data_IF_800746911304
#
_entry.id   IF_800746911304
#
_cell.length_a   1.000
_cell.length_b   1.000
_cell.length_c   1.000
_cell.angle_alpha   90.00
_cell.angle_beta   90.00
_cell.angle_gamma   90.00
#
_symmetry.space_group_name_H-M   'P 1'
#
loop_
_entity.id
_entity.type
_entity.pdbx_description
1 polymer ?
#
# COMPACT_ATOMS: atom_id res chain seq x y z
N UNK A 1 18.60 15.50 4.23
CA UNK A 1 17.81 14.09 4.50
C UNK A 1 17.78 13.82 3.03
N UNK A 2 18.26 12.80 3.06
CA UNK A 2 17.97 11.72 1.67
C UNK A 2 16.99 10.94 2.07
N UNK A 3 16.11 11.52 1.66
CA UNK A 3 14.64 10.15 1.45
C UNK A 3 14.84 9.25 1.14
N UNK A 4 14.32 7.88 1.98
CA UNK A 4 14.10 6.39 1.19
C UNK A 4 14.07 5.91 -0.09
N UNK A 5 12.68 6.63 -0.53
CA UNK A 5 12.40 6.71 -1.70
C UNK A 5 12.79 7.43 -2.40
N UNK A 6 13.84 8.50 -2.97
CA UNK A 6 14.16 9.83 -3.49
C UNK A 6 14.28 9.19 -4.87
N UNK A 7 14.80 8.10 -5.41
CA UNK A 7 14.89 7.35 -6.34
C UNK A 7 13.75 6.87 -7.27
N UNK A 8 12.64 6.44 -6.37
CA UNK A 8 11.48 5.84 -7.12
C UNK A 8 10.19 6.41 -7.70
N UNK A 9 9.68 5.71 -8.88
CA UNK A 9 9.04 6.74 -9.38
C UNK A 9 8.01 6.55 -8.99
N UNK A 10 7.34 7.79 -8.64
CA UNK A 10 5.64 7.97 -8.27
C UNK A 10 4.55 7.72 -9.63
N UNK A 11 3.38 6.92 -8.89
CA UNK A 11 3.11 6.96 -7.74
C UNK A 11 2.79 5.55 -7.09
N UNK A 12 3.23 6.19 -5.59
CA UNK A 12 3.37 4.48 -4.49
C UNK A 12 2.18 4.47 -4.12
N UNK A 13 2.17 2.64 -3.41
CA UNK A 13 1.31 2.02 -3.21
C UNK A 13 1.96 1.52 -2.14
N UNK A 14 1.00 1.18 -0.75
CA UNK A 14 0.97 0.52 0.35
C UNK A 14 0.20 -0.60 0.11
N UNK A 15 0.34 -1.86 0.09
CA UNK A 15 -0.47 -3.13 0.41
C UNK A 15 -0.25 -3.58 1.64
N UNK A 16 -1.88 -3.72 2.25
CA UNK A 16 -1.86 -3.71 3.67
C UNK A 16 -1.82 -2.54 5.02
N UNK A 17 -2.35 -1.48 4.34
CA UNK A 17 -1.93 -0.16 4.62
C UNK A 17 -1.99 -0.23 5.85
N UNK A 18 -3.23 -0.66 6.59
CA UNK A 18 -3.58 -0.50 7.92
C UNK A 18 -3.81 0.98 8.37
N UNK A 19 -3.74 1.09 9.17
CA UNK A 19 -3.88 2.84 9.69
C UNK A 19 -2.74 4.39 8.92
N UNK A 20 -2.20 3.45 7.75
CA UNK A 20 -1.04 4.02 7.31
C UNK A 20 -0.06 5.07 7.94
N UNK A 21 0.36 4.48 9.23
CA UNK A 21 1.53 4.33 9.57
C UNK A 21 2.91 4.55 9.13
N UNK A 22 3.04 4.17 8.16
CA UNK A 22 4.29 3.77 7.59
C UNK A 22 4.05 4.68 6.14
N UNK A 23 2.84 4.69 5.36
CA UNK A 23 2.54 5.30 4.39
C UNK A 23 2.85 7.13 4.57
N UNK A 24 1.93 7.17 6.06
CA UNK A 24 2.09 8.97 6.30
C UNK A 24 4.10 9.59 6.38
N UNK A 25 4.49 8.11 7.31
CA UNK A 25 6.17 8.31 7.25
C UNK A 25 7.00 8.91 6.07
N UNK A 26 6.43 7.73 5.27
CA UNK A 26 6.84 7.60 4.04
C UNK A 26 6.55 8.15 2.35
N UNK A 27 5.30 9.21 2.91
CA UNK A 27 4.65 10.33 1.93
C UNK A 27 4.60 9.44 0.89
N UNK A 28 3.63 8.20 1.18
CA UNK A 28 2.77 6.83 0.36
C UNK A 28 1.59 7.73 -0.22
N UNK A 29 1.37 7.78 -1.64
CA UNK A 29 -0.29 8.08 -1.80
C UNK A 29 -1.21 7.32 -1.70
N UNK A 30 -0.95 6.18 -2.26
CA UNK A 30 -2.18 5.34 -2.39
C UNK A 30 -1.93 4.18 -1.31
N UNK A 31 -3.06 3.75 -0.74
CA UNK A 31 -3.00 2.61 0.29
C UNK A 31 -4.19 1.48 -0.05
N UNK A 32 -3.87 0.27 0.36
CA UNK A 32 -5.04 -0.47 -0.24
C UNK A 32 -5.08 -1.46 1.58
N UNK A 33 -6.00 -1.85 1.90
CA UNK A 33 -6.51 -3.18 2.75
C UNK A 33 -7.59 -3.70 3.06
N UNK A 34 -7.78 -5.03 3.54
CA UNK A 34 -8.68 -5.29 3.64
C UNK A 34 -10.16 -4.96 5.04
N UNK A 35 -9.42 -4.00 5.66
CA UNK A 35 -10.19 -4.25 7.05
C UNK A 35 -10.86 -2.75 6.89
N UNK A 36 -11.74 -2.39 6.89
CA UNK A 36 -12.68 -1.10 6.78
C UNK A 36 -12.09 -0.04 7.98
N UNK A 37 -12.23 -0.61 8.86
CA UNK A 37 -12.20 0.15 10.35
C UNK A 37 -10.58 0.60 10.47
N UNK A 38 -9.61 0.06 10.01
CA UNK A 38 -8.10 0.95 9.72
C UNK A 38 -7.83 1.81 8.88
N UNK A 39 -8.74 1.76 7.67
CA UNK A 39 -8.71 2.60 6.26
C UNK A 39 -9.20 4.35 6.54
N UNK A 40 -10.04 3.81 7.85
CA UNK A 40 -10.75 5.79 8.35
C UNK A 40 -9.19 6.45 9.17
N UNK A 41 -8.27 5.09 9.41
CA UNK A 41 -7.34 6.70 10.02
C UNK A 41 -6.30 6.53 8.74
N UNK A 42 -6.08 5.93 7.75
CA UNK A 42 -5.28 5.37 6.71
C UNK A 42 -5.84 7.09 5.96
N UNK A 43 -6.99 7.21 5.99
CA UNK A 43 -7.62 8.33 5.47
C UNK A 43 -7.26 9.75 5.84
N UNK A 44 -7.67 9.92 6.89
CA UNK A 44 -7.26 10.97 7.61
C UNK A 44 -5.97 11.31 7.73
N UNK A 45 -5.17 10.21 7.76
CA UNK A 45 -3.52 10.69 7.21
C UNK A 45 -3.14 11.05 6.11
N UNK A 46 -4.66 11.60 5.06
CA UNK A 46 -4.25 11.71 3.10
C UNK A 46 -4.11 10.86 3.15
N UNK A 47 -3.62 9.85 3.07
CA UNK A 47 -3.82 8.44 1.62
C UNK A 47 -4.66 8.31 1.02
N UNK A 48 -4.74 8.28 -0.24
CA UNK A 48 -6.06 7.41 -0.73
C UNK A 48 -6.18 6.27 -0.72
N UNK A 49 -7.13 6.18 0.08
CA UNK A 49 -7.45 4.37 0.28
C UNK A 49 -8.30 3.67 -0.51
N UNK A 50 -8.19 2.02 -0.99
CA UNK A 50 -9.35 1.28 -1.38
C UNK A 50 -9.65 -0.03 -0.51
N UNK A 51 -10.60 -0.25 -0.64
CA UNK A 51 -10.56 -1.65 0.43
C UNK A 51 -10.50 -2.48 -0.58
N UNK A 52 -9.25 -3.64 -0.58
CA UNK A 52 -9.51 -4.55 -0.93
C UNK A 52 -8.57 -5.61 -0.73
N UNK A 53 -8.48 -6.50 -1.84
CA UNK A 53 -7.36 -7.87 -0.95
C UNK A 53 -5.75 -7.61 -1.97
N UNK A 54 -5.10 -7.36 -1.34
CA UNK A 54 -3.29 -8.05 -2.26
C UNK A 54 -3.61 -8.81 -3.24
N UNK A 55 -4.02 -10.04 -2.97
CA UNK A 55 -4.32 -11.12 -3.79
C UNK A 55 -4.89 -10.69 -5.56
N UNK A 56 -5.79 -9.63 -5.29
CA UNK A 56 -6.53 -9.38 -6.25
C UNK A 56 -6.66 -7.56 -6.42
N UNK A 57 -5.73 -7.26 -7.02
CA UNK A 57 -5.39 -5.31 -7.01
C UNK A 57 -6.93 -4.25 -7.54
N UNK A 58 -7.64 -3.82 -7.32
CA UNK A 58 -8.07 -3.50 -7.74
C UNK A 58 -7.94 -2.04 -8.86
N UNK A 59 -6.19 -2.13 -9.90
CA UNK A 59 -5.93 -1.52 -9.95
C UNK A 59 -5.61 -1.71 -11.57
N UNK A 60 -4.98 -1.02 -12.39
CA UNK A 60 -4.79 -1.69 -13.66
C UNK A 60 -3.55 -2.01 -13.71
N UNK A 61 -2.64 -2.71 -14.63
CA UNK A 61 -1.27 -2.81 -14.54
C UNK A 61 -0.71 -1.88 -15.02
N UNK A 62 0.72 -1.88 -13.78
CA UNK A 62 1.83 -0.91 -14.77
C UNK A 62 1.10 0.59 -13.64
N UNK A 63 0.34 0.57 -12.92
CA UNK A 63 -0.48 1.82 -12.24
C UNK A 63 0.81 2.63 -11.34
N UNK A 64 1.59 1.92 -10.55
CA UNK A 64 2.29 2.24 -9.39
C UNK A 64 4.12 2.04 -10.24
N UNK A 65 5.04 3.44 -9.42
CA UNK A 65 5.95 2.85 -9.68
C UNK A 65 6.99 2.53 -7.92
N UNK A 66 6.31 2.38 -7.55
CA UNK A 66 6.84 1.54 -6.45
C UNK A 66 5.36 1.08 -5.39
N UNK A 67 5.66 -0.54 -5.01
CA UNK A 67 4.87 -1.48 -4.29
C UNK A 67 5.91 -1.62 -2.90
N UNK A 68 4.67 -0.70 -1.96
CA UNK A 68 5.17 -1.43 -0.63
C UNK A 68 4.77 -2.75 0.17
N UNK A 69 5.25 -3.38 1.24
CA UNK A 69 4.61 -4.70 1.50
C UNK A 69 5.08 -4.55 3.08
N UNK A 70 4.93 -3.66 3.43
CA UNK A 70 5.58 -3.48 5.39
C UNK A 70 4.77 -4.25 6.34
N UNK A 71 5.29 -5.19 6.89
CA UNK A 71 4.88 -6.24 7.87
C UNK A 71 3.76 -6.55 7.47
N UNK A 72 3.28 -7.08 6.26
CA UNK A 72 2.13 -7.45 5.40
C UNK A 72 1.86 -8.96 4.82
N UNK A 73 3.04 -9.69 4.68
CA UNK A 73 3.13 -10.87 3.98
C UNK A 73 2.55 -12.03 5.33
N UNK A 74 2.90 -11.43 6.44
CA UNK A 74 2.80 -12.25 7.52
C UNK A 74 1.17 -12.37 7.45
N UNK A 75 0.07 -11.81 7.37
CA UNK A 75 -0.72 -11.63 7.19
C UNK A 75 -2.54 -11.60 5.69
N UNK A 76 -1.54 -12.58 5.13
CA UNK A 76 -2.39 -12.05 4.04
C UNK A 76 -2.20 -14.25 3.32
N UNK A 77 -3.35 -14.37 3.21
CA UNK A 77 -3.82 -15.81 2.46
C UNK A 77 -2.62 -16.64 1.90
N UNK A 78 -2.35 -15.60 0.48
CA UNK A 78 -1.53 -16.15 -0.22
C UNK A 78 -0.40 -15.17 -0.80
N UNK A 79 0.82 -15.38 -0.18
CA UNK A 79 1.75 -14.46 -0.24
C UNK A 79 2.20 -14.40 -2.15
N UNK A 80 2.46 -14.93 -2.37
CA UNK A 80 3.33 -15.54 -3.80
C UNK A 80 1.99 -14.79 -4.69
N UNK A 81 0.68 -14.85 -4.46
CA UNK A 81 -0.01 -14.12 -5.21
C UNK A 81 0.08 -12.89 -5.21
N UNK A 82 0.24 -12.01 -4.04
CA UNK A 82 0.45 -10.72 -3.86
C UNK A 82 1.92 -10.20 -4.29
N UNK A 83 2.34 -10.76 -4.48
CA UNK A 83 3.75 -10.49 -4.79
C UNK A 83 4.03 -11.07 -6.43
N UNK A 84 2.70 -11.60 -7.06
CA UNK A 84 2.58 -11.23 -8.88
C UNK A 84 1.90 -10.19 -9.03
N UNK A 85 0.44 -9.73 -8.25
CA UNK A 85 -0.34 -8.85 -8.57
C UNK A 85 0.57 -7.02 -8.17
N UNK A 86 2.05 -7.22 -7.69
CA UNK A 86 2.71 -5.94 -7.41
C UNK A 86 3.48 -5.41 -8.34
#
# INVERSE_FOLDING_TARGET
>A
MSTLCKNLRKPFLEIGVGTGRFAEALKIEFGIDRSVGVLKFADKRGIDVVRGKGERLPFPDKSFGAVFLIVTLCFVDKPLLVLKES
#
